data_IF_701324092728
#
_entry.id   IF_701324092728
#
_cell.length_a   1.000
_cell.length_b   1.000
_cell.length_c   1.000
_cell.angle_alpha   90.00
_cell.angle_beta   90.00
_cell.angle_gamma   90.00
#
_symmetry.space_group_name_H-M   'P 1'
#
loop_
_entity.id
_entity.type
_entity.pdbx_description
1 polymer ?
#
# COMPACT_ATOMS: atom_id res chain seq x y z
N UNK A 1 29.00 -43.25 -16.89
CA UNK A 1 28.22 -41.80 -15.95
C UNK A 1 26.88 -42.04 -15.71
N UNK A 2 27.21 -42.22 -14.00
CA UNK A 2 26.13 -42.33 -13.41
C UNK A 2 25.57 -41.25 -13.13
N UNK A 3 24.19 -40.79 -13.56
CA UNK A 3 23.49 -39.78 -13.13
C UNK A 3 22.89 -39.89 -11.74
N UNK A 4 23.39 -39.22 -11.08
CA UNK A 4 23.28 -39.20 -9.63
C UNK A 4 21.45 -39.01 -9.92
N UNK A 5 20.51 -39.61 -9.37
CA UNK A 5 19.30 -39.25 -9.50
C UNK A 5 19.02 -38.25 -7.90
N UNK A 6 19.73 -38.10 -7.09
CA UNK A 6 19.52 -36.70 -6.19
C UNK A 6 20.13 -35.73 -6.59
N UNK A 7 21.05 -35.79 -7.57
CA UNK A 7 21.22 -34.20 -8.23
C UNK A 7 19.94 -33.65 -9.07
N UNK A 8 19.69 -34.85 -9.76
CA UNK A 8 18.44 -34.63 -10.81
C UNK A 8 17.30 -34.21 -9.84
N UNK A 9 16.85 -34.69 -9.02
CA UNK A 9 16.02 -34.35 -8.21
C UNK A 9 15.97 -33.03 -7.79
N UNK A 10 16.88 -32.52 -6.81
CA UNK A 10 17.27 -31.76 -6.10
C UNK A 10 17.13 -30.28 -7.45
N UNK A 11 17.72 -30.48 -8.66
CA UNK A 11 17.65 -29.60 -9.50
C UNK A 11 16.50 -29.45 -10.15
N UNK A 12 15.60 -30.27 -10.42
CA UNK A 12 14.14 -30.31 -10.68
C UNK A 12 13.39 -29.60 -10.07
N UNK A 13 13.56 -29.81 -8.41
CA UNK A 13 12.87 -29.10 -7.06
C UNK A 13 13.24 -27.57 -7.19
N UNK A 14 14.57 -27.62 -7.21
CA UNK A 14 14.70 -25.65 -7.60
C UNK A 14 14.91 -25.30 -8.66
N UNK A 15 14.47 -25.29 -9.51
CA UNK A 15 13.63 -24.72 -10.78
C UNK A 15 12.26 -24.29 -10.52
N UNK A 16 11.27 -25.34 -9.88
CA UNK A 16 9.84 -25.60 -9.61
C UNK A 16 9.82 -24.16 -8.22
N UNK A 17 10.56 -24.53 -7.20
CA UNK A 17 10.93 -23.28 -6.27
C UNK A 17 10.88 -21.76 -6.66
N UNK A 18 11.99 -21.74 -7.85
CA UNK A 18 12.49 -20.13 -8.86
C UNK A 18 11.13 -20.19 -9.39
N UNK A 19 10.40 -20.53 -9.91
CA UNK A 19 9.34 -20.19 -10.32
C UNK A 19 8.40 -19.69 -9.59
N UNK A 20 7.99 -20.08 -8.47
CA UNK A 20 7.00 -20.05 -7.14
C UNK A 20 7.75 -18.64 -6.84
N UNK A 21 8.74 -18.68 -6.60
CA UNK A 21 9.47 -17.40 -5.58
C UNK A 21 8.85 -16.24 -6.91
N UNK A 22 9.57 -16.45 -8.09
CA UNK A 22 9.08 -15.16 -9.03
C UNK A 22 7.63 -14.82 -9.09
N UNK A 23 6.44 -15.71 -9.05
CA UNK A 23 5.41 -15.63 -8.72
C UNK A 23 4.85 -15.00 -7.82
N UNK A 24 5.53 -15.28 -6.21
CA UNK A 24 4.70 -14.70 -5.18
C UNK A 24 5.44 -13.29 -5.02
N UNK A 25 6.75 -12.81 -5.98
CA UNK A 25 7.31 -11.14 -5.93
C UNK A 25 6.22 -10.16 -6.46
N UNK A 26 6.19 -9.04 -5.86
CA UNK A 26 5.54 -8.44 -6.36
C UNK A 26 6.37 -7.93 -7.69
N UNK A 27 5.31 -7.26 -8.54
CA UNK A 27 6.29 -6.89 -9.70
C UNK A 27 7.22 -5.91 -9.82
N UNK A 28 7.87 -5.12 -9.00
CA UNK A 28 8.19 -4.00 -8.57
C UNK A 28 9.78 -4.81 -8.40
N UNK A 29 9.77 -6.30 -7.88
CA UNK A 29 10.80 -6.69 -7.13
C UNK A 29 11.09 -7.89 -7.71
N UNK A 30 10.44 -7.96 -9.35
CA UNK A 30 11.08 -8.96 -9.92
C UNK A 30 12.31 -9.13 -10.19
N UNK A 31 13.12 -8.33 -10.62
CA UNK A 31 14.17 -8.02 -11.22
C UNK A 31 15.32 -8.29 -10.07
N UNK A 32 15.23 -8.08 -8.89
CA UNK A 32 15.00 -9.01 -7.65
C UNK A 32 15.56 -10.37 -7.76
N UNK A 33 14.24 -11.04 -8.37
CA UNK A 33 14.45 -12.44 -7.79
C UNK A 33 15.11 -12.74 -9.56
N UNK A 34 15.14 -11.99 -10.77
CA UNK A 34 15.94 -12.82 -11.67
C UNK A 34 17.22 -12.59 -10.98
N UNK A 35 18.12 -11.11 -10.54
CA UNK A 35 19.41 -11.70 -9.69
C UNK A 35 19.64 -12.74 -8.96
N UNK A 36 18.77 -13.01 -7.93
CA UNK A 36 18.54 -14.35 -7.13
C UNK A 36 18.88 -15.25 -7.65
N UNK A 37 18.09 -15.48 -8.62
CA UNK A 37 18.27 -17.04 -9.44
C UNK A 37 19.68 -17.18 -10.86
N UNK A 38 19.98 -16.00 -11.03
CA UNK A 38 21.97 -15.89 -11.64
C UNK A 38 22.41 -16.25 -10.61
N UNK A 39 22.59 -15.58 -9.81
CA UNK A 39 23.28 -15.95 -8.99
C UNK A 39 23.58 -17.18 -8.12
N UNK A 40 22.19 -18.16 -7.82
CA UNK A 40 22.40 -19.84 -7.96
C UNK A 40 23.28 -20.58 -8.75
N UNK A 41 23.42 -20.03 -9.56
CA UNK A 41 23.65 -21.05 -11.17
C UNK A 41 25.45 -21.17 -10.50
N UNK A 42 25.94 -20.27 -10.06
CA UNK A 42 27.28 -19.98 -9.15
C UNK A 42 27.34 -21.38 -8.53
N UNK A 43 26.31 -21.93 -7.57
CA UNK A 43 26.49 -22.93 -6.87
C UNK A 43 26.78 -24.01 -6.97
N UNK A 44 28.06 -24.72 -6.94
CA UNK A 44 28.39 -25.94 -6.86
C UNK A 44 27.67 -27.36 -6.96
N UNK A 45 27.11 -27.09 -5.72
CA UNK A 45 25.94 -28.57 -5.19
C UNK A 45 24.75 -28.11 -5.28
N UNK A 46 23.87 -29.42 -6.28
CA UNK A 46 22.54 -28.94 -6.32
C UNK A 46 21.87 -29.30 -5.26
N UNK A 47 22.50 -29.73 -3.74
CA UNK A 47 21.53 -29.29 -2.65
C UNK A 47 21.28 -27.54 -2.12
N UNK A 48 22.55 -27.38 -2.25
CA UNK A 48 22.81 -26.07 -1.91
C UNK A 48 22.24 -24.84 -2.56
N UNK A 49 21.78 -25.42 -4.08
CA UNK A 49 20.63 -24.52 -4.86
C UNK A 49 19.41 -25.02 -4.57
N UNK A 50 19.15 -25.91 -3.99
CA UNK A 50 18.01 -25.90 -3.68
C UNK A 50 17.52 -25.24 -2.16
N UNK A 51 18.42 -25.37 -1.22
CA UNK A 51 18.67 -24.83 -0.05
C UNK A 51 18.29 -22.93 -0.45
N UNK A 52 19.01 -22.48 -1.20
CA UNK A 52 18.90 -21.41 -1.81
C UNK A 52 17.29 -21.17 -2.25
N UNK A 53 16.86 -21.78 -3.13
CA UNK A 53 15.79 -21.52 -3.61
C UNK A 53 15.02 -21.18 -2.50
N UNK A 54 14.99 -22.16 -1.48
CA UNK A 54 13.65 -22.43 -0.28
C UNK A 54 14.05 -21.23 0.07
N UNK A 55 15.07 -20.50 0.70
CA UNK A 55 15.42 -19.30 1.24
C UNK A 55 14.80 -17.93 0.61
N UNK A 56 14.94 -18.06 -1.17
CA UNK A 56 14.33 -17.28 -1.82
C UNK A 56 12.73 -17.17 -1.82
N UNK A 57 11.89 -18.34 -1.59
CA UNK A 57 10.57 -18.28 -1.03
C UNK A 57 10.46 -18.11 -0.15
N UNK A 58 11.06 -18.14 0.99
CA UNK A 58 10.89 -17.68 2.26
C UNK A 58 10.94 -15.71 2.37
N UNK A 59 11.70 -15.13 1.70
CA UNK A 59 11.92 -13.72 1.70
C UNK A 59 10.78 -13.57 0.43
N UNK A 60 10.29 -13.95 -0.47
CA UNK A 60 9.20 -13.78 -1.43
C UNK A 60 8.21 -13.75 -0.33
N UNK A 61 7.66 -14.90 0.16
CA UNK A 61 6.53 -15.00 1.02
C UNK A 61 6.54 -13.95 1.74
N UNK A 62 7.29 -13.37 2.77
CA UNK A 62 7.62 -12.14 3.51
C UNK A 62 7.56 -11.01 2.88
N UNK A 63 8.16 -10.76 1.99
CA UNK A 63 8.01 -9.27 0.82
C UNK A 63 6.13 -8.95 0.51
N UNK A 64 5.55 -10.23 0.14
CA UNK A 64 3.95 -10.87 -0.39
C UNK A 64 3.20 -10.27 1.42
N UNK A 65 3.64 -10.32 2.11
CA UNK A 65 2.69 -10.50 3.41
C UNK A 65 2.91 -9.49 3.27
N UNK A 66 4.53 -8.32 3.87
CA UNK A 66 4.36 -7.07 4.19
C UNK A 66 3.26 -6.06 3.30
N UNK A 67 3.57 -6.49 1.56
CA UNK A 67 2.56 -5.87 1.06
C UNK A 67 1.17 -5.83 1.15
N UNK A 68 0.87 -6.55 1.52
CA UNK A 68 -1.02 -7.06 1.58
C UNK A 68 -1.02 -6.45 2.95
N UNK A 69 0.06 -6.74 4.36
CA UNK A 69 -0.69 -6.37 5.49
C UNK A 69 -0.47 -4.73 5.64
N UNK A 70 0.46 -4.49 4.91
CA UNK A 70 0.72 -2.70 4.62
C UNK A 70 -0.24 -2.20 4.19
N UNK A 71 -1.49 -2.79 2.77
CA UNK A 71 -2.22 -2.03 2.57
C UNK A 71 -3.21 -1.97 3.23
N UNK A 72 -3.64 -3.22 3.80
CA UNK A 72 -4.95 -3.57 4.29
C UNK A 72 -5.00 -2.11 5.78
N UNK A 73 -3.80 -2.08 6.06
CA UNK A 73 -3.63 -1.24 7.29
C UNK A 73 -3.97 0.27 6.97
N UNK A 74 -3.38 0.60 5.66
CA UNK A 74 -3.85 1.96 4.78
C UNK A 74 -5.09 2.16 5.00
N UNK A 75 -5.93 0.90 4.43
CA UNK A 75 -7.46 0.87 4.26
C UNK A 75 -8.61 0.92 5.41
N UNK A 76 -7.57 0.58 6.32
CA UNK A 76 -8.40 0.22 8.13
C UNK A 76 -8.16 1.79 8.37
N UNK A 77 -6.98 2.33 8.14
CA UNK A 77 -6.74 4.04 8.54
C UNK A 77 -7.37 4.82 7.78
N UNK A 78 -7.45 4.57 6.15
CA UNK A 78 -8.30 5.73 5.52
C UNK A 78 -9.93 5.63 6.46
N UNK A 79 -10.62 4.41 6.35
CA UNK A 79 -11.96 4.06 7.28
C UNK A 79 -11.84 4.77 8.32
N UNK A 80 -10.91 4.26 9.21
CA UNK A 80 -11.14 5.12 10.71
C UNK A 80 -11.16 6.24 10.72
N UNK A 81 -9.92 7.22 10.17
CA UNK A 81 -9.90 8.57 9.90
C UNK A 81 -10.99 9.38 9.00
N UNK A 82 -11.94 8.62 8.50
CA UNK A 82 -12.73 9.26 7.98
C UNK A 82 -14.29 8.75 8.48
N UNK A 83 -14.49 7.91 9.84
CA UNK A 83 -15.76 7.55 10.85
C UNK A 83 -15.15 9.19 11.70
N UNK A 84 -14.13 8.92 11.85
CA UNK A 84 -13.72 10.03 13.13
C UNK A 84 -14.25 11.46 12.51
N UNK A 85 -13.77 12.04 11.12
CA UNK A 85 -14.25 12.82 10.58
C UNK A 85 -15.58 13.24 10.66
N UNK A 86 -16.50 11.85 10.20
CA UNK A 86 -18.00 12.07 10.14
C UNK A 86 -18.46 12.38 11.59
N UNK A 87 -17.71 11.47 12.73
CA UNK A 87 -18.34 11.64 13.76
C UNK A 87 -18.32 12.97 14.30
N UNK A 88 -16.88 13.79 14.14
CA UNK A 88 -17.06 15.07 14.46
C UNK A 88 -17.99 15.76 13.76
N UNK A 89 -18.35 15.85 12.80
CA UNK A 89 -19.73 16.72 11.53
C UNK A 89 -20.52 16.50 12.95
N UNK A 90 -20.90 15.35 12.51
CA UNK A 90 -22.17 14.84 13.69
C UNK A 90 -22.79 15.70 14.74
N UNK A 91 -21.78 15.96 15.42
CA UNK A 91 -21.14 16.56 16.71
C UNK A 91 -21.22 18.15 16.50
N UNK A 92 -20.22 18.48 15.73
CA UNK A 92 -20.16 20.22 15.22
C UNK A 92 -21.26 20.59 15.36
N UNK A 93 -20.81 22.31 15.42
CA UNK A 93 -22.38 23.42 15.27
C UNK A 93 -21.49 23.56 13.70
N UNK A 94 -20.61 23.46 12.86
CA UNK A 94 -19.67 24.02 11.63
C UNK A 94 -19.16 22.87 11.75
N UNK A 95 -19.09 23.34 10.03
CA UNK A 95 -18.35 22.06 8.76
C UNK A 95 -17.03 22.34 9.11
N UNK A 96 -16.09 23.31 9.47
CA UNK A 96 -14.84 23.79 9.24
C UNK A 96 -14.12 22.22 10.26
N UNK A 97 -14.31 21.82 11.12
CA UNK A 97 -13.74 20.54 12.21
C UNK A 97 -13.37 19.58 11.00
N UNK A 98 -14.67 18.79 10.15
CA UNK A 98 -14.82 18.06 8.80
C UNK A 98 -13.81 18.21 7.94
N UNK A 99 -13.91 19.56 7.25
CA UNK A 99 -12.96 19.82 6.01
C UNK A 99 -11.44 19.32 6.79
N UNK A 100 -11.48 20.07 8.08
CA UNK A 100 -10.26 20.31 8.52
C UNK A 100 -9.31 18.79 8.64
N UNK A 101 -10.02 18.23 8.93
CA UNK A 101 -10.23 16.75 9.54
C UNK A 101 -9.47 15.92 8.27
N UNK A 102 -10.41 16.18 7.18
CA UNK A 102 -10.35 15.49 5.78
C UNK A 102 -8.86 15.48 4.98
N UNK A 103 -8.75 17.13 5.22
CA UNK A 103 -7.66 17.39 4.56
C UNK A 103 -6.36 16.85 5.21
N UNK A 104 -6.02 17.15 6.41
CA UNK A 104 -5.41 16.34 7.06
C UNK A 104 -5.07 14.97 7.14
N UNK A 105 -5.85 14.44 7.48
CA UNK A 105 -5.96 12.47 6.73
C UNK A 105 -5.75 12.67 5.50
N UNK A 106 -6.32 13.31 4.36
CA UNK A 106 -5.69 13.13 2.99
C UNK A 106 -4.29 13.19 2.67
N UNK A 107 -4.13 14.58 3.20
CA UNK A 107 -2.55 15.03 3.14
C UNK A 107 -1.19 13.68 3.52
N UNK A 108 -1.77 13.57 5.13
CA UNK A 108 -0.94 12.55 5.86
C UNK A 108 -0.93 10.89 4.93
N UNK A 109 -1.75 10.28 4.32
CA UNK A 109 -2.54 9.25 3.68
C UNK A 109 -1.82 9.13 2.75
N UNK A 110 -1.84 10.31 1.64
CA UNK A 110 -0.75 10.51 0.57
C UNK A 110 0.74 11.06 0.82
N UNK A 111 0.84 11.21 1.82
CA UNK A 111 2.58 11.66 2.34
C UNK A 111 3.06 9.93 2.55
N UNK A 112 2.54 9.18 3.17
CA UNK A 112 2.77 8.03 3.24
C UNK A 112 2.83 6.98 2.47
N UNK A 113 1.97 6.86 1.38
CA UNK A 113 1.45 6.37 0.43
C UNK A 113 1.02 6.82 -0.94
N UNK A 114 2.14 7.42 -1.43
CA UNK A 114 1.82 8.20 -2.75
C UNK A 114 1.49 7.55 -3.86
N UNK A 115 1.87 6.02 -3.98
CA UNK A 115 1.46 5.11 -5.01
C UNK A 115 -0.13 4.98 -4.97
N UNK A 116 -0.98 4.72 -5.78
CA UNK A 116 -2.61 5.15 -5.86
C UNK A 116 -3.19 6.30 -4.72
N UNK A 117 -2.28 7.11 -4.43
CA UNK A 117 -3.28 8.11 -3.25
C UNK A 117 -4.90 9.17 -3.67
N UNK A 118 -5.47 8.54 -4.63
CA UNK A 118 -6.38 8.75 -5.24
C UNK A 118 -7.22 7.93 -4.57
N UNK A 119 -6.81 6.36 -4.06
CA UNK A 119 -7.79 5.44 -4.09
C UNK A 119 -8.51 5.73 -2.59
N UNK A 120 -7.49 6.32 -1.45
CA UNK A 120 -7.88 7.11 -0.47
C UNK A 120 -8.67 8.18 -0.37
N UNK A 121 -9.33 8.83 -1.36
CA UNK A 121 -10.33 9.83 -1.49
C UNK A 121 -11.76 8.84 -1.31
N UNK A 122 -12.09 7.67 -1.68
CA UNK A 122 -12.93 7.03 -1.72
C UNK A 122 -13.30 6.43 -0.12
N UNK A 123 -12.69 5.71 0.61
CA UNK A 123 -13.07 5.47 1.95
C UNK A 123 -13.46 6.85 2.98
N UNK A 124 -12.03 8.03 2.73
CA UNK A 124 -12.37 9.37 3.28
C UNK A 124 -13.80 9.95 2.93
N UNK A 125 -14.39 9.96 1.90
CA UNK A 125 -15.34 10.45 1.38
C UNK A 125 -16.55 10.39 1.59
N UNK A 126 -16.93 8.71 1.32
CA UNK A 126 -18.04 8.02 1.61
C UNK A 126 -17.97 7.64 3.07
N UNK A 127 -17.05 8.48 4.46
CA UNK A 127 -17.23 8.11 5.48
C UNK A 127 -18.46 8.34 5.67
N UNK A 128 -18.77 10.02 6.16
CA UNK A 128 -20.11 10.37 6.37
C UNK A 128 -21.25 9.85 5.89
N UNK A 129 -21.54 9.30 4.35
CA UNK A 129 -22.76 8.79 3.97
C UNK A 129 -22.93 7.78 4.93
N UNK A 130 -22.21 6.52 5.37
CA UNK A 130 -22.00 5.10 5.76
C UNK A 130 -22.36 5.46 6.84
N UNK A 131 -21.94 6.52 7.78
CA UNK A 131 -22.10 6.87 9.44
C UNK A 131 -23.61 7.65 9.36
N UNK A 132 -23.68 8.20 8.39
CA UNK A 132 -25.63 8.96 8.66
C UNK A 132 -26.42 8.05 7.95
N UNK A 133 -26.20 6.97 7.22
CA UNK A 133 -26.83 5.25 7.26
C UNK A 133 -26.90 4.50 8.22
N UNK A 134 -26.22 4.47 8.82
CA UNK A 134 -26.12 3.22 9.99
C UNK A 134 -26.77 3.77 11.01
N UNK A 135 -26.42 5.13 11.36
CA UNK A 135 -26.61 6.04 12.76
C UNK A 135 -28.02 6.65 12.41
N UNK A 136 -28.82 6.54 10.89
CA UNK A 136 -30.24 7.30 11.06
C UNK A 136 -30.10 8.81 11.27
N UNK A 137 -28.50 9.34 12.02
CA UNK A 137 -28.65 10.71 12.40
C UNK A 137 -28.13 11.23 10.73
N UNK A 138 -28.81 12.68 10.84
CA UNK A 138 -28.65 13.72 9.85
C UNK A 138 -27.78 14.73 10.06
N UNK A 139 -27.25 14.60 11.70
CA UNK A 139 -26.40 15.69 12.48
C UNK A 139 -27.27 17.24 12.27
N UNK A 140 -26.96 18.42 12.81
CA UNK A 140 -27.59 19.27 13.22
C UNK A 140 -27.74 20.62 11.81
N UNK A 141 -27.30 20.14 10.65
CA UNK A 141 -27.67 20.68 9.37
C UNK A 141 -28.65 19.43 8.56
N UNK A 142 -29.85 19.94 8.25
CA UNK A 142 -30.97 19.19 7.14
C UNK A 142 -29.68 18.97 5.88
N UNK A 143 -28.87 17.55 5.86
CA UNK A 143 -27.92 17.80 4.65
C UNK A 143 -29.34 17.56 3.47
N UNK A 144 -29.20 18.42 2.21
CA UNK A 144 -29.41 17.99 1.16
C UNK A 144 -28.53 16.77 0.32
N UNK A 145 -29.95 15.68 -0.50
CA UNK A 145 -28.79 14.70 -0.71
C UNK A 145 -27.74 14.51 -1.18
N UNK A 146 -27.37 15.69 -1.96
CA UNK A 146 -25.72 15.89 -2.42
C UNK A 146 -25.02 16.49 -1.60
N UNK A 147 -25.32 17.32 -0.33
CA UNK A 147 -24.35 17.68 0.41
C UNK A 147 -23.43 16.31 1.61
N UNK A 148 -23.84 14.86 1.18
CA UNK A 148 -23.67 13.77 1.61
C UNK A 148 -21.89 13.44 0.91
N UNK A 149 -22.28 13.90 -0.40
CA UNK A 149 -20.75 13.70 -1.23
C UNK A 149 -19.38 14.76 -0.53
N UNK A 150 -20.07 16.09 -0.26
CA UNK A 150 -19.33 17.70 0.32
C UNK A 150 -17.59 16.90 0.69
N UNK A 151 -17.40 15.38 1.35
CA UNK A 151 -16.56 14.91 1.64
C UNK A 151 -15.32 14.73 0.56
N UNK A 152 -15.81 14.57 -1.01
CA UNK A 152 -14.84 14.30 -1.43
C UNK A 152 -13.91 15.54 -1.64
N UNK A 153 -14.74 16.56 -1.97
CA UNK A 153 -13.49 17.91 -2.79
C UNK A 153 -12.71 18.62 -1.31
N UNK A 154 -12.58 18.19 0.29
CA UNK A 154 -11.63 18.11 1.15
C UNK A 154 -10.96 17.03 0.77
N UNK A 155 -11.27 15.75 0.79
CA UNK A 155 -10.29 14.38 0.83
C UNK A 155 -9.82 14.88 -0.60
N UNK A 156 -9.76 15.07 -1.32
CA UNK A 156 -9.08 15.84 -2.36
C UNK A 156 -8.13 16.12 -2.55
N UNK A 157 -8.25 18.04 -1.91
CA UNK A 157 -7.33 18.57 -2.18
C UNK A 157 -6.46 18.28 -0.68
N UNK A 158 -6.81 17.93 0.33
CA UNK A 158 -5.73 17.06 0.96
C UNK A 158 -4.65 16.08 0.43
N UNK A 159 -5.25 14.88 -0.19
CA UNK A 159 -4.29 14.16 -1.34
C UNK A 159 -3.16 14.53 -1.87
N UNK A 160 -3.86 15.81 -3.10
CA UNK A 160 -3.46 16.51 -3.79
C UNK A 160 -1.91 17.36 -3.01
N UNK A 161 -2.17 18.10 -2.28
CA UNK A 161 -1.78 18.88 -1.18
C UNK A 161 -0.11 17.71 -0.73
N UNK A 162 -0.43 16.49 -0.42
CA UNK A 162 0.36 15.52 0.20
C UNK A 162 1.06 15.05 -0.88
N UNK A 163 0.92 15.04 -1.93
CA UNK A 163 1.43 14.42 -3.45
C UNK A 163 2.07 15.57 -3.41
N UNK A 164 2.15 16.32 -3.66
CA UNK A 164 2.75 18.10 -4.05
C UNK A 164 4.52 18.12 -3.12
N UNK A 165 3.87 18.40 -1.90
CA UNK A 165 4.57 18.17 -0.78
C UNK A 165 5.50 17.31 -1.07
N UNK A 166 5.24 15.85 -1.18
CA UNK A 166 6.24 14.90 -1.24
C UNK A 166 7.01 14.67 -2.39
N UNK A 167 6.44 15.42 -3.81
CA UNK A 167 7.17 15.50 -5.13
C UNK A 167 8.46 16.82 -4.85
N UNK A 168 7.84 17.87 -4.09
CA UNK A 168 8.93 18.96 -3.81
C UNK A 168 9.83 18.43 -2.26
N UNK A 169 9.53 17.61 -1.27
CA UNK A 169 10.77 17.16 -1.03
C UNK A 169 11.63 16.58 -2.16
N UNK A 170 11.46 15.48 -2.31
CA UNK A 170 12.17 14.89 -3.48
C UNK A 170 12.81 15.57 -4.37
N UNK A 171 12.74 16.35 -4.88
CA UNK A 171 12.95 17.48 -5.73
C UNK A 171 14.19 18.23 -4.78
N UNK A 172 13.52 18.53 -3.86
CA UNK A 172 15.08 19.57 -2.79
C UNK A 172 16.29 18.42 -2.77
N UNK A 173 15.53 17.11 -1.98
CA UNK A 173 16.85 16.52 -1.69
C UNK A 173 17.60 15.68 -2.39
N UNK A 174 17.31 15.86 -4.01
CA UNK A 174 18.16 15.25 -5.04
C UNK A 174 18.61 16.59 -6.01
N UNK A 175 18.81 17.97 -5.26
CA UNK A 175 19.69 18.68 -6.13
C UNK A 175 20.94 18.59 -5.87
N UNK A 176 22.06 18.08 -7.03
CA UNK A 176 23.34 17.52 -6.92
C UNK A 176 23.86 18.87 -6.29
N UNK A 177 24.77 18.77 -5.21
CA UNK A 177 25.32 20.08 -4.90
C UNK A 177 25.90 20.23 -5.85
N UNK A 178 26.92 21.57 -6.60
CA UNK A 178 27.50 21.88 -7.78
C UNK A 178 28.63 22.51 -6.86
N UNK A 179 29.37 21.07 -6.83
CA UNK A 179 30.91 21.87 -6.10
C UNK A 179 31.52 22.52 -7.44
#
# INVERSE_FOLDING_TARGET
MKLDVREFLCEGMARRMNRLMLALLPTNRRAWGDAVIAEQHHIASAWNRLMWAVGGIAMSAKELLRSVLSDRLTWAASLAFGIVAAIVDLHSSTRWPYIALLCTFGLTLACWRPKWAWRWIIPLALSLPAVVLVTNKWGPYALDRFDVFYGLVPSSVGILAGLALRLASTWFLHKPVSQ
#
